data_IF_683659570755
#
_entry.id   IF_683659570755
#
_cell.length_a   1.000
_cell.length_b   1.000
_cell.length_c   1.000
_cell.angle_alpha   90.00
_cell.angle_beta   90.00
_cell.angle_gamma   90.00
#
_symmetry.space_group_name_H-M   'P 1'
#
loop_
_entity.id
_entity.type
_entity.pdbx_description
1 polymer ?
#
# COMPACT_ATOMS: atom_id res chain seq x y z
N UNK A 1 -8.77 0.24 -23.24
CA UNK A 1 -8.77 -1.06 -23.31
C UNK A 1 -7.41 -1.44 -23.70
N UNK A 2 -6.24 -0.77 -24.18
CA UNK A 2 -4.99 -0.99 -24.26
C UNK A 2 -4.48 -0.52 -23.10
N UNK A 3 -4.48 1.01 -22.52
CA UNK A 3 -3.56 1.28 -21.18
C UNK A 3 -4.44 0.11 -19.82
N UNK A 4 -5.51 -0.34 -20.03
CA UNK A 4 -6.08 -1.49 -19.02
C UNK A 4 -5.24 -2.82 -18.89
N UNK A 5 -5.12 -2.83 -20.00
CA UNK A 5 -3.72 -4.44 -20.34
C UNK A 5 -2.50 -4.33 -19.76
N UNK A 6 -2.14 -2.43 -20.06
CA UNK A 6 -1.10 -2.02 -19.67
C UNK A 6 -0.51 -2.18 -18.06
N UNK A 7 -2.03 -1.58 -17.97
CA UNK A 7 -1.97 -1.06 -15.84
C UNK A 7 -1.84 -2.86 -15.63
N UNK A 8 -2.70 -3.43 -15.73
CA UNK A 8 -2.79 -5.09 -15.68
C UNK A 8 -1.42 -5.74 -15.85
N UNK A 9 -0.41 -5.84 -17.04
CA UNK A 9 0.37 -5.98 -16.73
C UNK A 9 1.77 -5.78 -16.02
N UNK A 10 1.45 -4.15 -15.41
CA UNK A 10 2.43 -3.71 -13.90
C UNK A 10 1.67 -4.73 -12.98
N UNK A 11 0.99 -5.41 -12.77
CA UNK A 11 0.45 -6.18 -11.67
C UNK A 11 0.60 -7.67 -12.01
N UNK A 12 0.86 -8.17 -12.92
CA UNK A 12 1.50 -8.74 -13.79
C UNK A 12 2.67 -9.24 -13.25
N UNK A 13 2.78 -10.42 -12.05
CA UNK A 13 4.03 -9.91 -11.29
C UNK A 13 4.78 -11.39 -11.57
N UNK A 14 5.10 -11.49 -12.99
CA UNK A 14 6.02 -12.97 -12.93
C UNK A 14 7.33 -12.74 -12.31
N UNK A 15 7.27 -13.39 -11.13
CA UNK A 15 8.67 -14.13 -10.52
C UNK A 15 8.33 -14.41 -9.35
N UNK A 16 9.37 -14.72 -8.60
CA UNK A 16 9.53 -15.25 -7.50
C UNK A 16 8.79 -14.37 -6.17
N UNK A 17 8.28 -15.49 -4.88
CA UNK A 17 7.26 -14.70 -4.24
C UNK A 17 7.74 -13.62 -3.21
N UNK A 18 8.94 -13.71 -3.09
CA UNK A 18 9.95 -12.89 -2.06
C UNK A 18 9.98 -11.44 -3.45
N UNK A 19 10.44 -11.86 -4.22
CA UNK A 19 10.51 -10.46 -5.02
C UNK A 19 9.05 -9.71 -5.53
N UNK A 20 7.77 -10.63 -5.52
CA UNK A 20 6.65 -9.99 -5.79
C UNK A 20 6.48 -9.12 -4.21
N UNK A 21 6.74 -9.63 -2.81
CA UNK A 21 6.39 -9.09 -1.89
C UNK A 21 7.25 -7.72 -1.39
N UNK A 22 8.90 -7.99 -2.14
CA UNK A 22 9.62 -7.00 -2.29
C UNK A 22 9.29 -5.65 -3.11
N UNK A 23 8.68 -6.04 -4.02
CA UNK A 23 7.93 -4.89 -5.24
C UNK A 23 6.88 -4.28 -4.45
N UNK A 24 6.04 -4.83 -4.01
CA UNK A 24 4.62 -4.35 -2.88
C UNK A 24 5.34 -3.12 -1.90
N UNK A 25 6.19 -3.80 -1.23
CA UNK A 25 7.19 -3.24 -0.33
C UNK A 25 7.17 -1.56 -0.51
N UNK A 26 8.29 -1.94 -1.25
CA UNK A 26 8.82 -0.68 -1.75
C UNK A 26 7.95 0.25 -2.89
N UNK A 27 6.68 -0.54 -3.26
CA UNK A 27 5.33 0.54 -3.73
C UNK A 27 5.10 1.18 -2.56
N UNK A 28 4.77 0.68 -1.56
CA UNK A 28 3.88 0.89 -0.20
C UNK A 28 4.68 1.86 0.15
N UNK A 29 6.04 2.10 0.77
CA UNK A 29 6.89 3.19 0.89
C UNK A 29 6.94 4.31 0.09
N UNK A 30 6.92 3.94 -1.46
CA UNK A 30 7.09 4.90 -2.34
C UNK A 30 6.00 5.90 -2.44
N UNK A 31 4.14 5.11 -2.39
CA UNK A 31 3.03 5.71 -2.52
C UNK A 31 2.76 6.72 -0.93
N UNK A 32 3.32 6.29 0.34
CA UNK A 32 3.47 6.68 1.38
C UNK A 32 4.08 8.05 1.75
N UNK A 33 5.18 8.23 0.68
CA UNK A 33 6.37 8.88 0.36
C UNK A 33 5.19 10.35 -0.81
N UNK A 34 4.52 9.59 -1.49
CA UNK A 34 3.62 10.93 -2.26
C UNK A 34 2.38 11.34 -1.73
N UNK A 35 1.63 10.06 -0.75
CA UNK A 35 0.47 11.23 -0.65
C UNK A 35 1.04 11.61 0.78
N UNK A 36 1.95 11.79 1.77
CA UNK A 36 2.32 12.40 2.44
C UNK A 36 2.91 14.04 2.35
N UNK A 37 3.63 13.83 1.60
CA UNK A 37 4.01 15.16 1.13
C UNK A 37 2.85 15.06 0.16
N UNK A 38 2.03 15.27 -0.48
CA UNK A 38 1.17 15.66 -0.64
C UNK A 38 0.05 16.40 0.36
N UNK A 39 -0.65 15.60 1.23
CA UNK A 39 -1.24 15.52 2.16
C UNK A 39 -0.68 17.26 3.00
N UNK A 40 0.98 17.29 3.28
CA UNK A 40 2.00 18.30 3.47
C UNK A 40 1.23 19.67 2.67
N UNK A 41 1.15 19.90 1.62
CA UNK A 41 1.07 20.89 0.32
C UNK A 41 -0.49 21.30 0.90
N UNK A 42 -1.81 20.36 0.87
CA UNK A 42 -2.71 20.72 0.77
C UNK A 42 -3.38 20.92 2.39
N UNK A 43 -2.68 20.56 3.65
CA UNK A 43 -2.93 20.43 4.84
C UNK A 43 -2.13 21.60 5.70
N UNK A 44 -0.93 22.14 5.36
CA UNK A 44 0.12 23.10 6.25
C UNK A 44 -0.37 24.19 6.43
N UNK A 45 -1.71 24.87 5.64
CA UNK A 45 -2.22 26.38 6.23
C UNK A 45 -3.37 26.28 7.23
N UNK A 46 -3.89 24.84 7.42
CA UNK A 46 -5.00 24.43 8.09
C UNK A 46 -4.86 23.74 9.25
N UNK A 47 -3.74 23.17 9.59
CA UNK A 47 -3.34 22.91 11.11
C UNK A 47 -2.37 23.48 11.51
N UNK A 48 -2.16 23.71 12.87
CA UNK A 48 -0.80 24.39 13.21
C UNK A 48 0.06 23.49 13.79
N UNK A 49 1.61 23.99 13.00
CA UNK A 49 2.90 22.89 13.27
C UNK A 49 2.69 21.34 12.81
N UNK A 50 2.20 21.41 11.67
CA UNK A 50 2.04 20.32 10.77
C UNK A 50 3.27 19.96 10.31
N UNK A 51 4.27 19.20 10.23
CA UNK A 51 5.56 19.06 9.55
C UNK A 51 5.18 18.12 8.64
N UNK A 52 6.56 18.08 7.93
CA UNK A 52 6.45 17.02 6.89
C UNK A 52 6.42 15.67 7.04
N UNK A 53 6.96 15.22 8.31
CA UNK A 53 7.67 14.07 8.85
C UNK A 53 5.53 13.39 9.58
N UNK A 54 5.03 14.89 10.55
CA UNK A 54 3.48 14.70 10.55
C UNK A 54 2.63 13.49 9.27
N UNK A 55 3.01 13.95 8.42
CA UNK A 55 2.21 14.17 7.34
C UNK A 55 2.35 13.09 6.41
N UNK A 56 3.70 12.16 6.45
CA UNK A 56 4.23 10.57 5.96
C UNK A 56 3.57 9.84 6.70
N UNK A 57 3.70 10.47 8.43
CA UNK A 57 3.12 9.61 9.74
C UNK A 57 1.15 9.47 9.43
N UNK A 58 0.95 10.50 8.76
CA UNK A 58 -0.63 10.41 9.14
C UNK A 58 -0.87 9.46 7.28
N UNK A 59 0.01 9.53 6.38
CA UNK A 59 -0.10 8.79 4.82
C UNK A 59 -0.32 7.22 5.32
N UNK A 60 0.95 6.83 6.58
CA UNK A 60 1.10 5.69 6.54
C UNK A 60 -0.19 5.23 7.35
N UNK A 61 -0.66 5.95 8.28
CA UNK A 61 -1.84 5.45 9.57
C UNK A 61 -2.96 5.15 8.86
N UNK A 62 -2.78 6.08 7.66
CA UNK A 62 -4.27 5.92 6.53
C UNK A 62 -4.52 4.90 5.50
N UNK A 63 -3.22 4.97 4.80
CA UNK A 63 -3.02 3.62 4.05
C UNK A 63 -3.17 1.94 4.76
N UNK A 64 -3.18 2.39 5.99
CA UNK A 64 -2.94 0.73 6.83
C UNK A 64 -4.32 0.82 7.80
N UNK A 65 -4.69 1.39 7.59
CA UNK A 65 -6.66 1.93 7.95
C UNK A 65 -6.34 2.05 9.64
N UNK A 66 -5.10 2.27 10.21
CA UNK A 66 -5.25 2.68 11.73
C UNK A 66 -5.95 3.59 12.19
N UNK A 67 -5.85 4.57 11.47
CA UNK A 67 -6.35 5.73 11.18
C UNK A 67 -6.41 6.68 13.49
N UNK A 68 -5.03 6.57 13.67
CA UNK A 68 -5.25 7.63 14.85
C UNK A 68 -5.83 8.56 15.65
N UNK A 69 -6.01 9.79 13.40
CA UNK A 69 -7.01 10.93 14.42
C UNK A 69 -6.32 11.86 14.95
N UNK A 70 -4.92 11.87 15.02
CA UNK A 70 -3.76 12.75 15.58
C UNK A 70 -3.76 14.13 14.71
N UNK A 71 -3.87 13.18 12.85
CA UNK A 71 -3.89 14.55 12.14
C UNK A 71 -4.95 13.69 11.34
N UNK A 72 -5.51 14.89 9.88
CA UNK A 72 -6.68 14.57 9.47
C UNK A 72 -6.84 15.34 8.57
N UNK A 73 -7.79 15.42 6.99
CA UNK A 73 -7.52 16.40 6.11
C UNK A 73 -8.74 17.16 7.03
N UNK A 74 -8.39 18.59 6.60
CA UNK A 74 -9.58 19.58 6.80
C UNK A 74 -9.85 20.01 5.50
N UNK A 75 -8.95 20.69 4.87
CA UNK A 75 -9.78 20.95 3.13
C UNK A 75 -10.11 20.04 2.51
N UNK A 76 -10.88 20.26 1.23
CA UNK A 76 -11.64 19.56 0.56
C UNK A 76 -10.56 18.73 -0.53
N UNK A 77 -9.78 19.26 -0.71
CA UNK A 77 -8.66 18.81 -1.78
C UNK A 77 -7.87 17.41 -0.93
N UNK A 78 -7.60 17.93 0.50
CA UNK A 78 -7.24 16.40 1.25
C UNK A 78 -8.01 15.79 1.76
N UNK A 79 -9.16 16.14 1.70
CA UNK A 79 -10.47 14.97 1.89
C UNK A 79 -10.34 13.90 0.89
N UNK A 80 -10.94 14.76 -0.18
CA UNK A 80 -11.63 13.76 -1.77
C UNK A 80 -10.14 13.34 -2.48
N UNK A 81 -9.51 14.83 -2.59
CA UNK A 81 -7.95 14.11 -3.98
C UNK A 81 -7.06 13.17 -3.22
N UNK A 82 -7.02 13.50 -2.10
CA UNK A 82 -5.29 12.90 -1.30
C UNK A 82 -6.00 11.87 -0.39
N UNK A 83 -7.18 11.83 0.83
CA UNK A 83 -7.03 10.88 1.71
C UNK A 83 -7.67 9.46 1.05
N UNK A 84 -8.64 9.81 -0.32
CA UNK A 84 -9.65 8.63 -0.94
C UNK A 84 -8.76 7.81 -1.69
N UNK A 85 -7.55 8.40 -2.66
CA UNK A 85 -6.70 7.48 -3.02
C UNK A 85 -5.70 7.14 -2.29
N UNK A 86 -5.51 7.80 -1.46
CA UNK A 86 -4.25 6.68 -0.37
C UNK A 86 -5.23 5.56 0.60
N UNK A 87 -6.29 5.68 0.69
CA UNK A 87 -7.18 4.66 1.28
C UNK A 87 -7.11 3.96 0.35
N UNK A 88 -7.42 3.84 -0.80
CA UNK A 88 -8.01 3.09 -1.92
C UNK A 88 -6.74 2.12 -2.59
N UNK A 89 -5.26 2.96 -2.73
CA UNK A 89 -4.27 2.14 -2.88
C UNK A 89 -3.74 1.37 -1.53
N UNK A 90 -3.79 2.14 -0.73
CA UNK A 90 -3.26 1.14 0.98
C UNK A 90 -3.71 0.22 0.86
N UNK A 91 -5.36 0.20 0.81
CA UNK A 91 -6.27 -1.85 1.17
C UNK A 91 -5.54 -2.57 -0.18
N UNK A 92 -5.44 -2.18 -1.28
CA UNK A 92 -4.66 -2.92 -2.31
C UNK A 92 -3.48 -3.12 -2.01
N UNK A 93 -2.71 -2.68 -1.96
CA UNK A 93 -1.58 -3.11 -1.39
C UNK A 93 -1.42 -3.90 -0.14
N UNK A 94 -2.03 -3.88 0.68
CA UNK A 94 -2.12 -4.54 2.21
C UNK A 94 -2.72 -6.12 1.71
N UNK A 95 -3.56 -5.88 0.15
CA UNK A 95 -4.42 -7.21 -0.15
C UNK A 95 -3.34 -8.18 -0.74
N UNK A 96 -2.26 -7.39 -1.94
CA UNK A 96 -1.46 -8.05 -2.10
C UNK A 96 -0.28 -8.79 -1.31
N UNK A 97 0.04 -7.26 -0.33
CA UNK A 97 1.32 -8.00 0.73
C UNK A 97 0.88 -9.73 1.10
N UNK A 98 -0.65 -9.69 1.19
CA UNK A 98 -1.28 -10.55 2.26
C UNK A 98 -1.68 -12.12 1.17
N UNK A 99 -2.08 -11.38 -0.19
CA UNK A 99 -1.88 -12.78 -0.96
C UNK A 99 -0.60 -13.36 -1.13
N UNK A 100 0.40 -12.49 -1.15
CA UNK A 100 1.99 -12.83 -1.33
C UNK A 100 2.28 -13.73 -0.53
N UNK A 101 1.87 -13.65 0.86
CA UNK A 101 2.30 -14.45 2.00
C UNK A 101 1.05 -15.97 2.18
N UNK A 102 0.25 -15.63 1.67
CA UNK A 102 -0.62 -17.10 2.01
C UNK A 102 -0.39 -17.85 0.47
N UNK A 103 0.26 -17.01 -0.62
CA UNK A 103 0.84 -18.22 -1.74
C UNK A 103 1.90 -18.85 -1.02
N UNK A 104 2.75 -18.16 -0.75
CA UNK A 104 4.03 -18.64 0.06
C UNK A 104 3.63 -20.19 1.09
N UNK A 105 2.92 -19.78 1.64
CA UNK A 105 2.34 -20.80 3.22
C UNK A 105 2.00 -21.99 2.13
N UNK A 106 0.71 -21.48 1.11
CA UNK A 106 0.62 -22.63 0.60
C UNK A 106 1.46 -24.11 -0.40
N UNK A 107 2.45 -22.91 -0.95
CA UNK A 107 2.95 -23.70 -1.78
C UNK A 107 4.21 -24.29 -0.46
N UNK A 108 4.59 -23.71 0.10
CA UNK A 108 5.25 -24.84 1.20
C UNK A 108 4.64 -26.24 1.79
N UNK A 109 3.47 -25.58 2.54
CA UNK A 109 2.32 -27.07 2.94
C UNK A 109 2.17 -28.46 1.72
N UNK A 110 2.06 -27.70 0.40
CA UNK A 110 2.03 -28.59 -1.00
C UNK A 110 2.97 -29.27 -1.13
N UNK A 111 4.09 -28.82 -0.91
CA UNK A 111 5.48 -29.55 -1.62
C UNK A 111 6.00 -30.32 -0.12
N UNK A 112 5.47 -29.96 0.94
CA UNK A 112 5.79 -31.31 1.99
C UNK A 112 5.25 -32.25 1.72
N UNK A 113 3.42 -32.10 1.52
CA UNK A 113 2.47 -32.97 1.47
C UNK A 113 3.15 -34.17 -0.02
N UNK A 114 3.79 -33.78 -0.58
CA UNK A 114 4.08 -34.23 -2.33
C UNK A 114 5.50 -35.34 -1.87
N UNK A 115 6.23 -34.61 -0.54
CA UNK A 115 7.31 -35.29 -0.27
C UNK A 115 7.02 -36.42 0.24
N UNK A 116 5.71 -36.29 1.29
CA UNK A 116 5.46 -37.43 1.95
C UNK A 116 4.88 -38.51 1.31
N UNK A 117 4.26 -38.67 0.25
CA UNK A 117 3.78 -39.77 -0.81
C UNK A 117 4.68 -40.43 -1.28
N UNK A 118 6.14 -39.92 -1.45
CA UNK A 118 6.92 -40.46 -2.54
C UNK A 118 7.96 -41.65 -2.03
N UNK A 119 7.34 -41.05 0.07
CA UNK A 119 7.97 -42.14 1.15
C UNK A 119 6.98 -43.81 1.03
#
# INVERSE_FOLDING_TARGET
MWLFRRFIRLFKFEGHPVQRFLTAVLAAIALNLVFGIAFYFAERGTQEGLGIWDSIWWAMVTMTTVGYGDYYPQTWCGRFLIAYPCFLLGISLIGILLGTVSEAVVDHFSRKKKGLHKL
#
